data_IF_709184863839
#
_entry.id   IF_709184863839
#
_cell.length_a   1.000
_cell.length_b   1.000
_cell.length_c   1.000
_cell.angle_alpha   90.00
_cell.angle_beta   90.00
_cell.angle_gamma   90.00
#
_symmetry.space_group_name_H-M   'P 1'
#
loop_
_entity.id
_entity.type
_entity.pdbx_description
1 polymer ?
#
# COMPACT_ATOMS: atom_id res chain seq x y z
N UNK A 1 12.50 7.89 8.95
CA UNK A 1 12.32 7.24 10.40
C UNK A 1 11.73 5.58 9.66
N UNK A 2 12.32 4.63 10.93
CA UNK A 2 11.62 3.38 10.73
C UNK A 2 10.86 3.41 11.61
N UNK A 3 9.99 3.22 12.37
CA UNK A 3 8.69 3.11 13.04
C UNK A 3 8.65 1.88 13.57
N UNK A 4 8.38 1.25 12.65
CA UNK A 4 7.88 -0.60 12.82
C UNK A 4 8.56 -1.52 13.29
N UNK A 5 9.87 -0.90 12.24
CA UNK A 5 11.65 -1.88 12.74
C UNK A 5 11.59 -2.52 11.36
N UNK A 6 10.84 -2.52 10.02
CA UNK A 6 10.94 -3.45 9.34
C UNK A 6 12.59 -3.52 8.46
N UNK A 7 13.11 -2.38 7.99
CA UNK A 7 14.49 -1.77 7.43
C UNK A 7 14.15 -0.63 6.40
N UNK A 8 12.92 -0.45 6.01
CA UNK A 8 12.45 0.49 5.65
C UNK A 8 11.89 1.44 6.33
N UNK A 9 11.87 3.22 5.69
CA UNK A 9 11.28 4.20 6.45
C UNK A 9 10.43 5.17 6.08
N UNK A 10 9.96 5.42 6.22
CA UNK A 10 9.16 6.53 5.76
C UNK A 10 9.83 7.97 5.24
N UNK A 11 8.79 8.45 4.45
CA UNK A 11 9.31 10.19 3.99
C UNK A 11 9.80 11.10 5.21
N UNK A 12 9.29 10.94 6.36
CA UNK A 12 9.47 11.77 7.76
C UNK A 12 10.55 11.67 7.76
N UNK A 13 11.42 12.83 7.70
CA UNK A 13 12.76 12.94 8.06
C UNK A 13 13.17 13.64 9.04
N UNK A 14 13.89 13.54 10.03
CA UNK A 14 14.48 13.76 11.31
C UNK A 14 15.98 14.00 11.23
N UNK A 15 16.67 14.95 11.72
CA UNK A 15 18.07 15.23 12.02
C UNK A 15 18.75 14.74 13.07
N UNK A 16 18.96 12.94 12.92
CA UNK A 16 19.77 12.58 14.03
C UNK A 16 21.45 12.33 13.66
N UNK A 17 22.10 12.31 14.98
CA UNK A 17 24.14 12.58 15.18
C UNK A 17 24.13 11.17 15.03
N UNK A 18 25.19 10.99 13.64
CA UNK A 18 25.76 9.51 13.50
C UNK A 18 27.04 9.53 13.81
N UNK A 19 27.44 8.54 14.05
CA UNK A 19 28.92 8.74 13.96
C UNK A 19 29.23 8.46 12.64
N UNK A 20 28.84 7.10 11.56
CA UNK A 20 28.69 6.56 10.22
C UNK A 20 27.20 7.29 9.72
N UNK A 21 27.21 8.11 8.22
CA UNK A 21 26.19 8.16 7.66
C UNK A 21 26.00 7.69 6.76
N UNK A 22 26.53 5.92 6.50
CA UNK A 22 26.21 4.98 6.30
C UNK A 22 25.69 3.71 7.14
N UNK A 23 25.38 4.13 8.04
CA UNK A 23 24.48 3.67 9.56
C UNK A 23 23.52 4.01 10.01
N UNK A 24 22.46 3.90 9.75
CA UNK A 24 21.06 4.27 10.27
C UNK A 24 20.89 3.76 11.62
N UNK A 25 21.08 4.85 12.72
CA UNK A 25 21.05 4.80 14.28
C UNK A 25 19.72 4.00 14.22
N UNK A 26 19.31 3.25 15.43
CA UNK A 26 17.92 2.40 15.79
C UNK A 26 17.02 3.42 15.65
N UNK A 27 15.61 2.86 14.84
CA UNK A 27 14.50 3.45 14.63
C UNK A 27 14.51 4.27 13.54
N UNK A 28 15.79 3.93 12.59
CA UNK A 28 15.78 4.70 11.28
C UNK A 28 16.55 3.96 10.46
N UNK A 29 15.82 3.89 9.07
CA UNK A 29 16.58 3.45 7.80
C UNK A 29 17.08 4.92 6.71
N UNK A 30 18.07 3.97 6.18
CA UNK A 30 18.43 4.98 4.77
C UNK A 30 17.62 5.22 3.90
N UNK A 31 16.86 3.74 3.67
CA UNK A 31 15.42 3.34 2.83
C UNK A 31 14.78 4.65 3.12
N UNK A 32 14.21 4.82 2.05
CA UNK A 32 12.56 5.81 2.49
C UNK A 32 11.03 5.51 1.81
N UNK A 33 11.23 4.47 1.16
CA UNK A 33 10.23 3.40 0.54
C UNK A 33 9.02 3.22 1.21
N UNK A 34 9.01 3.06 2.34
CA UNK A 34 8.28 2.64 2.85
C UNK A 34 6.93 3.34 3.08
N UNK A 35 5.75 2.38 2.57
CA UNK A 35 4.27 2.97 2.60
C UNK A 35 3.38 3.17 3.60
N UNK A 36 4.11 2.29 4.48
CA UNK A 36 2.85 2.33 5.41
C UNK A 36 3.99 1.89 7.04
N UNK A 37 5.05 3.02 7.50
CA UNK A 37 5.83 2.80 8.74
C UNK A 37 4.77 2.89 10.16
N UNK A 38 4.24 2.14 9.87
CA UNK A 38 3.28 1.88 11.22
C UNK A 38 3.40 0.37 11.52
N UNK A 39 3.30 -0.49 10.45
CA UNK A 39 2.95 -1.72 10.01
C UNK A 39 4.26 -2.40 9.04
N UNK A 40 5.10 -3.18 10.06
CA UNK A 40 6.53 -4.10 9.29
C UNK A 40 5.76 -4.94 8.24
N UNK A 41 4.84 -5.20 7.65
CA UNK A 41 4.58 -6.23 6.66
C UNK A 41 4.25 -5.20 5.63
N UNK A 42 3.79 -3.93 5.65
CA UNK A 42 3.48 -2.86 4.58
C UNK A 42 4.46 -2.26 4.25
N UNK A 43 5.56 -2.24 3.15
CA UNK A 43 6.66 -1.88 3.02
C UNK A 43 6.34 -1.23 1.38
N UNK A 44 5.58 -1.98 0.75
CA UNK A 44 5.61 -1.43 -0.61
C UNK A 44 4.09 -1.60 -1.04
N UNK A 45 4.04 -0.39 -1.83
CA UNK A 45 2.25 -0.33 -2.54
C UNK A 45 2.56 -0.57 -4.02
N UNK A 46 1.17 -1.72 -4.15
CA UNK A 46 0.77 -2.01 -5.34
C UNK A 46 -0.53 -1.56 -5.65
N UNK A 47 -0.82 -1.36 -7.41
CA UNK A 47 -1.93 -1.34 -7.81
C UNK A 47 -3.24 -2.37 -7.70
N UNK A 48 -4.25 -1.57 -7.25
CA UNK A 48 -5.93 -2.46 -6.89
C UNK A 48 -6.71 -1.46 -7.70
N UNK A 49 -7.84 -1.85 -8.19
CA UNK A 49 -9.17 -1.70 -9.11
C UNK A 49 -9.71 -0.99 -7.83
N UNK A 50 -10.74 -0.12 -8.02
CA UNK A 50 -11.48 0.53 -6.96
C UNK A 50 -13.04 -0.31 -6.89
N UNK A 51 -13.09 -0.66 -5.99
CA UNK A 51 -14.26 -1.56 -5.48
C UNK A 51 -15.44 -0.72 -4.80
N UNK A 52 -16.49 -0.34 -5.21
CA UNK A 52 -16.60 0.92 -4.49
C UNK A 52 -18.43 0.33 -4.30
N UNK A 53 -18.95 -0.61 -4.80
CA UNK A 53 -20.07 -1.14 -4.33
C UNK A 53 -20.07 -2.81 -3.48
N UNK A 54 -18.64 -2.97 -3.49
CA UNK A 54 -18.15 -4.40 -2.67
C UNK A 54 -18.19 -5.94 -3.33
N UNK A 55 -19.01 -5.57 -4.14
CA UNK A 55 -18.77 -6.79 -5.51
C UNK A 55 -17.98 -8.15 -5.54
N UNK A 56 -16.38 -7.08 -5.78
CA UNK A 56 -15.35 -8.15 -5.60
C UNK A 56 -15.13 -7.74 -7.02
N UNK A 57 -15.54 -7.02 -7.77
CA UNK A 57 -14.94 -6.62 -8.98
C UNK A 57 -15.02 -5.26 -9.10
N UNK A 58 -13.39 -4.50 -9.62
CA UNK A 58 -12.91 -3.24 -9.72
C UNK A 58 -13.56 -2.54 -11.00
N UNK A 59 -13.61 -1.11 -10.49
CA UNK A 59 -13.51 -0.05 -12.31
C UNK A 59 -12.28 -0.17 -12.73
N UNK A 60 -12.53 0.67 -13.91
CA UNK A 60 -11.05 0.89 -14.85
C UNK A 60 -10.49 1.73 -13.51
N UNK A 61 -10.68 2.74 -12.46
CA UNK A 61 -10.04 3.15 -11.82
C UNK A 61 -9.46 2.32 -11.19
N UNK A 62 -7.78 3.09 -10.85
CA UNK A 62 -7.15 1.75 -9.82
C UNK A 62 -6.04 2.95 -9.10
N UNK A 63 -5.75 2.89 -8.18
CA UNK A 63 -5.00 3.30 -6.86
C UNK A 63 -4.04 2.48 -6.17
N UNK A 64 -2.72 2.95 -5.82
CA UNK A 64 -1.55 1.97 -5.18
C UNK A 64 -1.82 1.89 -3.76
N UNK A 65 -2.37 0.88 -2.52
CA UNK A 65 -2.44 0.38 -1.50
C UNK A 65 -1.31 -0.05 -1.03
N UNK A 66 -0.76 0.43 -0.22
CA UNK A 66 0.21 -0.23 0.78
C UNK A 66 -0.68 -1.59 1.59
N UNK A 67 0.19 -2.55 0.75
CA UNK A 67 -0.05 -4.54 1.57
C UNK A 67 1.02 -4.92 1.47
N UNK A 68 0.95 -5.95 2.33
CA UNK A 68 2.06 -7.08 2.46
C UNK A 68 1.79 -7.96 1.48
N UNK A 69 0.74 -7.98 0.61
CA UNK A 69 1.15 -9.04 -0.75
C UNK A 69 -0.28 -8.55 -1.71
N UNK A 70 0.26 -8.17 -3.16
CA UNK A 70 0.00 -7.80 -4.52
C UNK A 70 -1.04 -8.65 -4.64
N UNK A 71 -1.11 -9.83 -3.80
CA UNK A 71 -2.39 -10.88 -4.76
C UNK A 71 -3.56 -10.78 -3.31
N UNK A 72 -3.90 -10.58 -2.98
CA UNK A 72 -4.97 -10.24 -1.79
C UNK A 72 -5.06 -8.66 -2.16
N UNK A 73 -6.21 -8.33 -2.80
CA UNK A 73 -6.68 -6.92 -2.25
C UNK A 73 -7.17 -6.28 -1.34
N UNK A 74 -6.98 -5.36 -0.37
CA UNK A 74 -7.81 -4.88 0.48
C UNK A 74 -9.58 -4.49 0.26
N UNK A 75 -9.50 -3.90 1.22
CA UNK A 75 -11.25 -3.91 1.65
C UNK A 75 -11.66 -2.36 1.02
N UNK A 76 -12.80 -2.67 -0.62
CA UNK A 76 -12.99 -1.20 -1.26
C UNK A 76 -12.24 -1.41 -2.78
N UNK A 77 -11.38 -3.03 -2.69
CA UNK A 77 -10.31 -2.82 -3.71
C UNK A 77 -10.36 -4.33 -4.69
N UNK A 78 -10.37 -4.59 -5.75
CA UNK A 78 -10.24 -5.36 -6.14
C UNK A 78 -8.53 -5.95 -6.91
N UNK A 79 -7.97 -6.89 -7.74
CA UNK A 79 -7.94 -7.59 -8.98
C UNK A 79 -8.40 -7.43 -10.14
N UNK A 80 -9.67 -7.62 -10.35
CA UNK A 80 -10.25 -7.64 -11.43
C UNK A 80 -11.11 -6.37 -11.60
N UNK A 81 -10.97 -6.13 -12.98
CA UNK A 81 -11.45 -4.62 -13.50
C UNK A 81 -12.53 -4.45 -13.86
N UNK A 82 -13.59 -5.82 -13.99
CA UNK A 82 -14.59 -6.14 -15.02
C UNK A 82 -15.65 -5.43 -14.56
N UNK A 83 -15.87 -4.24 -13.63
CA UNK A 83 -17.01 -3.61 -12.95
C UNK A 83 -17.69 -2.57 -14.60
N UNK A 84 -18.42 -2.78 -14.98
CA UNK A 84 -18.99 -1.61 -15.72
C UNK A 84 -19.99 -0.51 -14.94
N UNK A 85 -20.17 -0.99 -13.87
CA UNK A 85 -20.98 -0.19 -12.96
C UNK A 85 -20.98 -0.48 -11.46
N UNK A 86 -19.48 0.68 -11.07
CA UNK A 86 -19.32 0.45 -9.62
C UNK A 86 -19.95 1.37 -8.55
N UNK A 87 -21.10 1.55 -8.90
CA UNK A 87 -22.64 1.90 -7.82
C UNK A 87 -23.26 0.79 -7.49
N UNK A 88 -23.45 -0.53 -7.80
CA UNK A 88 -24.77 -1.30 -8.29
C UNK A 88 -23.79 -2.38 -8.36
N UNK A 89 -23.58 -3.41 -7.22
CA UNK A 89 -23.15 -4.96 -6.92
C UNK A 89 -23.64 -6.17 -7.94
N UNK A 90 -24.59 -5.61 -8.39
CA UNK A 90 -25.44 -6.48 -9.35
C UNK A 90 -25.17 -6.36 -10.86
N UNK A 91 -23.84 -5.61 -11.26
CA UNK A 91 -23.83 -4.85 -12.69
C UNK A 91 -22.11 -5.42 -13.15
N UNK A 92 -21.70 -6.15 -13.54
CA UNK A 92 -20.13 -6.75 -13.60
C UNK A 92 -20.26 -7.56 -14.76
N UNK A 93 -19.27 -7.50 -15.50
CA UNK A 93 -18.96 -8.34 -17.15
C UNK A 93 -19.63 -10.21 -16.75
N UNK A 94 -20.83 -9.97 -17.33
CA UNK A 94 -21.18 -11.61 -17.31
C UNK A 94 -22.83 -11.85 -16.68
N UNK A 95 -23.48 -10.55 -16.14
CA UNK A 95 -24.38 -10.46 -15.67
C UNK A 95 -25.28 -9.68 -15.91
#
# INVERSE_FOLDING_TARGET
VDADGDGFGSTTQQTVCTANPNVAPAGFSLDNTDCDDTNAANHEGYPFYVDADGDGFGSTTQQTVCTANPNVAPAGFSLDNTDCDDTNAANHEGY
#
